data_IF_079831848869
#
_entry.id   IF_079831848869
#
_cell.length_a   1.000
_cell.length_b   1.000
_cell.length_c   1.000
_cell.angle_alpha   90.00
_cell.angle_beta   90.00
_cell.angle_gamma   90.00
#
_symmetry.space_group_name_H-M   'P 1'
#
loop_
_entity.id
_entity.type
_entity.pdbx_description
1 polymer ?
#
# COMPACT_ATOMS: atom_id res chain seq x y z
N UNK A 1 -17.04 -19.36 -13.83
CA UNK A 1 -16.48 -18.10 -14.22
C UNK A 1 -16.68 -16.88 -13.25
N UNK A 2 -16.88 -16.68 -12.36
CA UNK A 2 -16.56 -15.23 -11.53
C UNK A 2 -15.13 -14.83 -11.08
N UNK A 3 -14.79 -15.59 -10.42
CA UNK A 3 -13.66 -15.67 -10.02
C UNK A 3 -12.45 -15.44 -11.53
N UNK A 4 -12.46 -15.80 -12.82
CA UNK A 4 -11.65 -15.40 -13.27
C UNK A 4 -11.67 -13.49 -14.19
N UNK A 5 -13.45 -12.98 -13.92
CA UNK A 5 -13.77 -12.08 -14.40
C UNK A 5 -12.90 -10.88 -13.55
N UNK A 6 -13.04 -11.59 -12.40
CA UNK A 6 -13.18 -10.90 -10.66
C UNK A 6 -11.34 -10.78 -11.14
N UNK A 7 -10.66 -11.45 -11.36
CA UNK A 7 -9.27 -11.33 -11.45
C UNK A 7 -8.58 -10.60 -12.72
N UNK A 8 -9.61 -10.54 -13.65
CA UNK A 8 -9.12 -10.26 -14.83
C UNK A 8 -9.47 -8.51 -15.29
N UNK A 9 -10.38 -8.15 -14.08
CA UNK A 9 -10.61 -6.60 -13.44
C UNK A 9 -9.21 -6.23 -13.09
N UNK A 10 -8.67 -7.37 -12.03
CA UNK A 10 -7.62 -6.71 -11.16
C UNK A 10 -6.13 -6.66 -11.88
N UNK A 11 -6.36 -7.45 -12.76
CA UNK A 11 -5.09 -7.44 -14.09
C UNK A 11 -4.85 -6.41 -14.97
N UNK A 12 -6.48 -5.86 -15.06
CA UNK A 12 -6.62 -4.88 -16.01
C UNK A 12 -5.95 -3.22 -15.37
N UNK A 13 -6.61 -3.23 -14.53
CA UNK A 13 -6.17 -2.13 -13.24
C UNK A 13 -4.75 -1.80 -13.15
N UNK A 14 -4.38 -3.14 -12.98
CA UNK A 14 -2.63 -3.32 -12.58
C UNK A 14 -1.59 -3.09 -14.27
N UNK A 15 -2.48 -3.40 -15.38
CA UNK A 15 -1.55 -2.81 -16.33
C UNK A 15 -1.81 -1.93 -16.78
N UNK A 16 -2.91 -0.88 -16.95
CA UNK A 16 -3.11 0.39 -16.75
C UNK A 16 -2.47 1.01 -15.55
N UNK A 17 -2.46 0.86 -14.53
CA UNK A 17 -1.06 1.29 -13.72
C UNK A 17 0.02 1.48 -14.40
N UNK A 18 0.63 0.58 -15.08
CA UNK A 18 1.78 0.52 -15.57
C UNK A 18 1.67 1.45 -16.67
N UNK A 19 0.93 1.35 -17.55
CA UNK A 19 0.92 2.30 -19.07
C UNK A 19 1.12 3.28 -18.38
N UNK A 20 0.22 3.89 -17.04
CA UNK A 20 -0.04 5.14 -16.62
C UNK A 20 1.33 5.91 -15.76
N UNK A 21 2.15 5.15 -15.29
CA UNK A 21 3.68 5.39 -14.92
C UNK A 21 4.09 5.38 -16.13
N UNK A 22 4.47 4.63 -17.44
CA UNK A 22 5.06 5.20 -18.78
C UNK A 22 4.56 6.61 -18.85
N UNK A 23 3.43 7.01 -19.09
CA UNK A 23 3.19 8.22 -19.25
C UNK A 23 3.06 9.59 -18.13
N UNK A 24 3.53 9.28 -16.89
CA UNK A 24 3.58 10.18 -15.75
C UNK A 24 5.22 9.95 -15.23
N UNK A 25 6.49 10.05 -15.45
CA UNK A 25 7.54 10.17 -15.19
C UNK A 25 7.72 10.27 -13.76
N UNK A 26 7.28 10.27 -12.70
CA UNK A 26 7.37 10.52 -11.31
C UNK A 26 8.08 9.03 -11.12
N UNK A 27 8.81 9.45 -9.76
CA UNK A 27 9.81 8.51 -9.16
C UNK A 27 8.44 7.30 -8.37
N UNK A 28 7.63 6.77 -8.92
CA UNK A 28 6.60 6.40 -7.79
C UNK A 28 6.39 4.82 -8.59
N UNK A 29 6.56 3.72 -8.00
CA UNK A 29 6.04 2.35 -7.94
C UNK A 29 5.03 2.32 -9.01
N UNK A 30 4.81 1.46 -9.89
CA UNK A 30 3.49 1.28 -10.62
C UNK A 30 2.78 0.81 -10.07
N UNK A 31 3.06 -0.02 -8.95
CA UNK A 31 1.64 -0.19 -7.98
C UNK A 31 0.81 0.49 -7.52
N UNK A 32 1.53 1.72 -6.85
CA UNK A 32 0.92 2.86 -6.37
C UNK A 32 -0.31 3.39 -7.49
N UNK A 33 0.04 3.33 -8.71
CA UNK A 33 -1.06 3.90 -9.60
C UNK A 33 -1.95 2.78 -10.27
N UNK A 34 -1.59 1.72 -9.88
CA UNK A 34 -2.63 0.76 -9.80
C UNK A 34 -3.47 0.90 -8.55
N UNK A 35 -3.13 0.94 -7.63
CA UNK A 35 -3.86 1.29 -6.44
C UNK A 35 -4.53 2.29 -6.25
N UNK A 36 -4.62 3.60 -6.59
CA UNK A 36 -5.45 4.59 -7.01
C UNK A 36 -6.29 4.80 -7.88
N UNK A 37 -6.12 3.91 -8.72
CA UNK A 37 -6.96 3.81 -10.16
C UNK A 37 -7.69 2.79 -9.65
N UNK A 38 -7.66 1.90 -8.91
CA UNK A 38 -8.78 0.91 -8.41
C UNK A 38 -9.58 1.63 -7.39
N UNK A 39 -9.01 2.38 -6.68
CA UNK A 39 -9.85 3.05 -5.86
C UNK A 39 -10.68 4.04 -6.36
N UNK A 40 -10.09 4.52 -7.66
CA UNK A 40 -11.01 5.42 -7.71
C UNK A 40 -12.48 4.81 -9.16
N UNK A 41 -11.89 3.65 -9.43
CA UNK A 41 -12.97 2.42 -10.06
C UNK A 41 -14.10 2.23 -9.23
N UNK A 42 -13.69 1.93 -7.53
CA UNK A 42 -14.19 1.39 -6.43
C UNK A 42 -15.36 2.78 -6.02
N UNK A 43 -14.82 4.13 -5.65
CA UNK A 43 -15.54 5.29 -5.46
C UNK A 43 -16.42 5.53 -6.83
N UNK A 44 -15.81 5.82 -8.08
CA UNK A 44 -17.07 6.16 -9.16
C UNK A 44 -17.77 5.06 -9.66
N UNK A 45 -17.95 3.90 -8.91
CA UNK A 45 -19.35 2.39 -8.92
C UNK A 45 -18.85 1.70 -10.10
N UNK A 46 -18.00 2.32 -11.21
CA UNK A 46 -17.33 1.47 -12.24
C UNK A 46 -17.63 0.14 -11.99
N UNK A 47 -16.60 -0.29 -10.75
CA UNK A 47 -16.17 -1.70 -10.49
C UNK A 47 -17.13 -1.76 -8.95
N UNK A 48 -17.71 -2.80 -8.93
CA UNK A 48 -18.47 -3.08 -7.73
C UNK A 48 -17.28 -4.06 -6.89
N UNK A 49 -17.81 -3.73 -5.39
CA UNK A 49 -16.42 -4.51 -4.54
C UNK A 49 -16.67 -5.47 -4.48
N UNK A 50 -17.99 -6.15 -4.58
CA UNK A 50 -18.61 -7.53 -4.49
C UNK A 50 -17.49 -8.41 -6.07
N UNK A 51 -17.32 -7.91 -7.09
CA UNK A 51 -16.50 -8.12 -8.24
C UNK A 51 -15.46 -8.41 -8.28
N UNK A 52 -14.66 -7.71 -7.16
CA UNK A 52 -13.43 -8.08 -6.93
C UNK A 52 -12.92 -8.64 -6.01
N UNK A 53 -13.60 -8.86 -4.89
CA UNK A 53 -13.40 -9.14 -3.56
C UNK A 53 -12.42 -10.22 -3.48
N UNK A 54 -13.72 -11.52 -3.63
CA UNK A 54 -13.11 -12.73 -3.74
C UNK A 54 -12.03 -13.32 -4.45
N UNK A 55 -11.49 -12.51 -5.61
CA UNK A 55 -10.46 -13.17 -6.10
C UNK A 55 -9.44 -12.41 -5.40
N UNK A 56 -9.63 -10.98 -4.92
CA UNK A 56 -8.73 -10.00 -4.21
C UNK A 56 -8.39 -10.75 -2.64
N UNK A 57 -9.13 -11.46 -1.73
CA UNK A 57 -9.37 -12.15 -0.72
C UNK A 57 -8.07 -13.15 -1.26
N UNK A 58 -8.42 -13.84 -2.03
CA UNK A 58 -7.87 -15.16 -2.22
C UNK A 58 -6.21 -14.89 -2.69
N UNK A 59 -6.12 -14.15 -3.20
CA UNK A 59 -4.67 -13.03 -3.53
C UNK A 59 -4.08 -12.94 -2.71
N UNK A 60 -4.60 -12.35 -1.43
CA UNK A 60 -3.99 -11.93 -0.22
C UNK A 60 -3.73 -13.02 0.85
N UNK A 61 -4.47 -13.73 0.33
CA UNK A 61 -4.18 -15.62 1.70
C UNK A 61 -3.48 -16.38 0.80
N UNK A 62 -3.01 -16.26 -0.56
CA UNK A 62 -1.51 -16.88 -1.74
C UNK A 62 -0.50 -15.73 -1.36
N UNK A 63 -0.68 -14.42 -0.55
CA UNK A 63 0.73 -13.37 -0.76
C UNK A 63 1.83 -14.05 0.09
N UNK A 64 1.70 -15.04 1.55
CA UNK A 64 2.61 -15.83 1.72
C UNK A 64 3.55 -16.55 1.43
N UNK A 65 2.77 -17.21 0.05
CA UNK A 65 3.95 -18.05 -0.46
C UNK A 65 4.44 -17.19 -1.70
N UNK A 66 3.96 -16.44 -2.27
CA UNK A 66 4.82 -15.54 -2.95
C UNK A 66 5.81 -14.69 -2.21
N UNK A 67 5.83 -14.93 -1.03
CA UNK A 67 7.09 -13.90 -0.35
C UNK A 67 7.95 -14.78 -0.57
N UNK A 68 7.78 -16.76 -0.15
CA UNK A 68 8.77 -17.57 -0.30
C UNK A 68 9.94 -17.24 -1.56
N UNK A 69 9.45 -17.07 -2.53
CA UNK A 69 10.62 -16.68 -3.74
C UNK A 69 11.45 -15.35 -3.28
N UNK A 70 10.95 -14.30 -2.69
CA UNK A 70 11.46 -12.99 -2.19
C UNK A 70 12.51 -13.67 -0.89
N UNK A 71 12.21 -14.14 -0.20
CA UNK A 71 12.72 -15.23 1.14
C UNK A 71 14.13 -15.69 0.43
N UNK A 72 13.88 -16.78 -0.48
CA UNK A 72 15.06 -17.58 -0.75
C UNK A 72 16.21 -16.84 -1.32
N UNK A 73 16.43 -15.86 -1.96
CA UNK A 73 16.79 -14.39 -2.23
C UNK A 73 18.13 -13.82 -1.02
N UNK A 74 17.22 -13.31 -0.04
CA UNK A 74 17.79 -13.30 1.21
C UNK A 74 18.94 -14.05 1.88
N UNK A 75 18.24 -15.64 1.66
CA UNK A 75 19.23 -16.65 1.92
C UNK A 75 20.63 -16.78 1.52
N UNK A 76 20.72 -15.97 -0.29
CA UNK A 76 21.65 -15.89 -0.75
C UNK A 76 23.14 -15.02 -0.96
N UNK A 77 22.09 -14.09 0.14
CA UNK A 77 23.09 -12.98 0.51
C UNK A 77 23.13 -12.69 2.14
N UNK A 78 23.25 -14.53 2.93
CA UNK A 78 22.77 -14.17 4.40
C UNK A 78 24.07 -14.26 4.95
N UNK A 79 25.57 -14.49 4.28
CA UNK A 79 26.62 -14.41 5.11
C UNK A 79 27.13 -12.33 5.14
N UNK A 80 26.72 -11.59 4.20
CA UNK A 80 26.72 -9.91 4.20
C UNK A 80 25.55 -9.48 5.24
N UNK A 81 24.48 -9.90 5.50
CA UNK A 81 22.74 -9.70 6.05
C UNK A 81 23.81 -10.44 7.19
N UNK A 82 24.57 -10.93 7.65
CA UNK A 82 24.66 -11.36 8.87
C UNK A 82 25.08 -10.71 10.42
N UNK A 83 26.00 -9.62 9.41
CA UNK A 83 26.56 -8.75 9.96
C UNK A 83 26.05 -7.26 10.04
N UNK A 84 24.82 -7.26 9.33
CA UNK A 84 23.85 -6.09 9.71
C UNK A 84 22.80 -6.24 10.18
N UNK A 85 22.29 -7.53 10.35
CA UNK A 85 20.84 -8.14 11.11
C UNK A 85 20.61 -7.17 12.56
N UNK A 86 21.41 -6.80 13.09
CA UNK A 86 21.64 -5.98 14.31
C UNK A 86 21.30 -4.56 14.21
N UNK A 87 22.22 -3.89 13.48
CA UNK A 87 21.47 -2.51 13.01
C UNK A 87 20.26 -2.60 12.43
N UNK A 88 20.06 -3.72 11.17
CA UNK A 88 18.79 -3.69 10.78
C UNK A 88 17.29 -3.80 11.56
N UNK A 89 17.52 -4.40 12.72
CA UNK A 89 16.15 -4.80 13.51
C UNK A 89 16.04 -3.17 14.15
N UNK A 90 17.62 -2.60 14.77
CA UNK A 90 17.30 -1.72 15.88
C UNK A 90 16.86 -0.26 15.04
N UNK A 91 17.10 -0.06 13.50
CA UNK A 91 17.08 1.21 12.60
C UNK A 91 15.11 0.51 11.92
N UNK A 92 15.02 -0.65 12.21
CA UNK A 92 13.35 -0.83 11.70
C UNK A 92 12.61 -0.70 13.15
N UNK A 93 13.63 -0.74 14.10
CA UNK A 93 12.00 -0.96 14.96
C UNK A 93 12.16 1.36 15.50
N UNK A 94 13.48 1.59 15.61
CA UNK A 94 12.90 2.73 15.68
C UNK A 94 12.39 3.86 14.74
N UNK A 95 12.69 3.71 13.20
CA UNK A 95 11.86 4.36 12.35
C UNK A 95 10.36 3.93 12.34
N UNK A 96 9.64 2.60 12.89
CA UNK A 96 8.45 2.02 13.40
C UNK A 96 8.10 2.82 14.30
N UNK A 97 8.53 3.49 15.04
CA UNK A 97 7.95 3.78 16.37
C UNK A 97 7.88 5.94 16.11
N UNK A 98 8.76 5.90 15.23
CA UNK A 98 9.29 7.74 14.76
C UNK A 98 7.83 7.85 14.27
N UNK A 99 7.83 7.11 13.26
CA UNK A 99 7.22 7.12 12.11
C UNK A 99 5.36 7.17 12.75
N UNK A 100 5.13 6.41 13.47
CA UNK A 100 3.81 6.20 14.37
C UNK A 100 3.93 7.42 15.11
N UNK A 101 4.73 7.98 15.92
CA UNK A 101 4.83 8.89 17.13
C UNK A 101 4.14 10.32 16.35
N UNK A 102 5.35 10.75 14.59
CA UNK A 102 5.06 11.65 14.17
C UNK A 102 3.96 11.77 13.43
N UNK A 103 3.46 10.91 13.10
CA UNK A 103 2.04 10.49 12.20
C UNK A 103 0.37 11.25 13.36
N UNK A 104 0.73 10.45 14.27
CA UNK A 104 -0.11 10.89 15.56
C UNK A 104 0.03 12.21 15.63
N UNK A 105 1.12 12.68 16.33
CA UNK A 105 1.63 13.90 16.61
C UNK A 105 0.81 14.92 15.45
N UNK A 106 1.16 14.90 14.30
CA UNK A 106 0.85 15.25 13.01
C UNK A 106 -0.43 15.33 13.12
N UNK A 107 -1.81 14.30 13.48
CA UNK A 107 -3.03 13.89 13.14
C UNK A 107 -3.77 15.08 14.21
N UNK A 108 -3.03 14.71 15.36
CA UNK A 108 -3.60 15.02 16.82
C UNK A 108 -3.74 16.63 16.58
N UNK A 109 -2.51 17.41 16.00
CA UNK A 109 -2.18 18.75 15.87
C UNK A 109 -3.13 19.19 14.80
N UNK A 110 -3.54 18.56 13.90
CA UNK A 110 -4.60 18.84 12.59
C UNK A 110 -6.02 18.94 13.01
N UNK A 111 -6.39 18.28 13.98
CA UNK A 111 -7.35 18.18 14.61
C UNK A 111 -7.81 19.09 15.98
N UNK A 112 -6.97 19.00 16.85
CA UNK A 112 -6.88 20.46 17.58
C UNK A 112 -7.29 21.91 17.00
N UNK A 113 -6.18 22.29 15.63
CA UNK A 113 -6.64 23.22 15.04
C UNK A 113 -7.43 23.61 14.47
N UNK A 114 -8.32 22.36 13.69
CA UNK A 114 -9.50 22.00 13.60
C UNK A 114 -11.12 22.52 14.24
N UNK A 115 -10.91 21.92 16.10
CA UNK A 115 -11.33 22.26 17.05
C UNK A 115 -10.96 23.83 17.21
N UNK A 116 -10.99 24.15 17.53
CA UNK A 116 -10.47 25.73 17.83
C UNK A 116 -10.71 26.71 16.22
N UNK A 117 -10.82 26.12 15.50
CA UNK A 117 -11.25 27.02 14.77
C UNK A 117 -13.03 27.23 14.39
N UNK A 118 -13.50 26.13 14.69
CA UNK A 118 -15.14 25.66 14.76
C UNK A 118 -15.24 26.47 15.91
N UNK A 119 -14.86 26.37 17.47
CA UNK A 119 -15.45 27.80 18.11
C UNK A 119 -15.36 29.25 18.42
N UNK A 120 -14.54 29.40 17.37
CA UNK A 120 -14.29 31.22 17.00
C UNK A 120 -15.26 31.53 16.17
N UNK A 121 -16.14 30.23 15.15
CA UNK A 121 -16.93 30.79 14.23
C UNK A 121 -18.33 30.72 15.25
N UNK A 122 -18.25 30.98 16.03
CA UNK A 122 -19.99 30.68 16.89
C UNK A 122 -20.10 31.82 17.83
N UNK A 123 -19.18 32.90 17.89
CA UNK A 123 -19.95 34.46 18.65
C UNK A 123 -19.79 35.56 17.50
#
# INVERSE_FOLDING_TARGET
MKYMRQFGIIMFVTCLGEVLKYLIPLAIPSSIYGLCLMMLFLVTGIVKVDSVRESGSFLIEIMPIMFIGSGVGIVVYWNQLKGMLIPLIVITIISTILVIVVAGKVTQFVIKKRSKKNESGSN
#
